data_IF_401747402953
#
_entry.id   IF_401747402953
#
_cell.length_a   1.000
_cell.length_b   1.000
_cell.length_c   1.000
_cell.angle_alpha   90.00
_cell.angle_beta   90.00
_cell.angle_gamma   90.00
#
_symmetry.space_group_name_H-M   'P 1'
#
loop_
_entity.id
_entity.type
_entity.pdbx_description
1 polymer ?
#
# COMPACT_ATOMS: atom_id res chain seq x y z
N UNK A 1 -4.53 -9.68 -4.06
CA UNK A 1 -5.08 -9.78 -1.85
C UNK A 1 -6.41 -10.44 -1.97
N UNK A 2 -7.93 -9.04 -2.15
CA UNK A 2 -8.58 -9.72 -2.32
C UNK A 2 -9.52 -10.93 -2.63
N UNK A 3 -8.86 -11.78 -3.70
CA UNK A 3 -9.56 -12.96 -4.28
C UNK A 3 -8.42 -13.96 -3.70
N UNK A 4 -7.19 -13.73 -3.31
CA UNK A 4 -6.40 -15.04 -2.72
C UNK A 4 -6.91 -15.11 -1.00
N UNK A 5 -7.26 -14.41 -0.92
CA UNK A 5 -7.94 -14.57 0.53
C UNK A 5 -8.92 -15.16 1.15
N UNK A 6 -9.86 -14.48 0.06
CA UNK A 6 -11.49 -14.15 0.37
C UNK A 6 -11.74 -13.46 0.89
N UNK A 7 -11.61 -12.46 0.69
CA UNK A 7 -11.67 -10.75 1.81
C UNK A 7 -11.92 -9.67 0.74
N UNK A 8 -13.13 -8.90 1.35
CA UNK A 8 -13.03 -7.62 1.34
C UNK A 8 -12.69 -6.82 2.44
N UNK A 9 -11.82 -5.34 1.90
CA UNK A 9 -11.31 -4.93 2.91
C UNK A 9 -11.65 -3.70 2.43
N UNK A 10 -11.55 -2.73 3.29
CA UNK A 10 -11.31 -1.12 3.55
C UNK A 10 -10.83 -0.51 4.15
N UNK A 11 -10.16 1.00 3.92
CA UNK A 11 -9.09 1.47 4.72
C UNK A 11 -9.65 2.20 6.14
N UNK A 12 -8.83 2.88 6.60
CA UNK A 12 -9.00 3.49 8.25
C UNK A 12 -8.92 2.48 8.97
N UNK A 13 -8.15 1.80 9.29
CA UNK A 13 -7.90 0.49 9.88
C UNK A 13 -6.93 0.77 11.43
N UNK A 14 -5.97 1.77 10.73
CA UNK A 14 -5.38 2.32 11.70
C UNK A 14 -5.66 2.70 13.21
N UNK A 15 -7.27 3.15 13.02
CA UNK A 15 -8.49 3.72 13.96
C UNK A 15 -8.53 2.34 15.02
N UNK A 16 -8.39 1.34 14.60
CA UNK A 16 -8.74 0.22 15.58
C UNK A 16 -9.87 -1.01 15.05
N UNK A 17 -10.38 -1.20 16.07
CA UNK A 17 -11.70 -1.67 16.12
C UNK A 17 -13.06 -0.94 15.81
N UNK A 18 -13.85 -1.10 15.11
CA UNK A 18 -15.51 -0.48 15.14
C UNK A 18 -16.11 -0.49 16.18
N UNK A 19 -16.55 -0.14 16.53
CA UNK A 19 -17.79 0.17 17.65
C UNK A 19 -19.26 0.79 17.77
N UNK A 20 -20.43 0.42 18.01
CA UNK A 20 -21.43 1.32 18.01
C UNK A 20 -21.05 3.12 18.42
N UNK A 21 -20.42 2.78 19.86
CA UNK A 21 -19.94 3.75 20.55
C UNK A 21 -19.05 4.60 20.38
N UNK A 22 -18.25 4.70 18.82
CA UNK A 22 -17.15 5.52 18.62
C UNK A 22 -17.62 6.21 17.22
N UNK A 23 -17.11 7.43 17.02
CA UNK A 23 -17.65 8.34 16.01
C UNK A 23 -16.91 8.43 14.70
N UNK A 24 -18.03 8.68 13.39
CA UNK A 24 -17.12 7.96 12.65
C UNK A 24 -16.22 8.67 12.00
N UNK A 25 -16.30 10.48 12.74
CA UNK A 25 -14.89 10.80 12.59
C UNK A 25 -13.15 10.32 13.15
N UNK A 26 -13.05 9.25 13.77
CA UNK A 26 -12.39 8.55 14.17
C UNK A 26 -11.86 7.48 13.12
N UNK A 27 -12.98 7.25 11.94
CA UNK A 27 -12.34 6.14 10.85
C UNK A 27 -12.50 7.27 9.58
N UNK A 28 -12.14 8.16 9.19
CA UNK A 28 -12.32 9.08 8.05
C UNK A 28 -13.47 9.23 7.33
N UNK A 29 -15.12 9.34 8.51
CA UNK A 29 -15.98 9.18 7.92
C UNK A 29 -16.92 8.04 8.33
N UNK A 30 -18.03 7.98 7.32
CA UNK A 30 -18.93 6.78 7.58
C UNK A 30 -18.74 5.81 6.78
N UNK A 31 -17.79 5.53 5.59
CA UNK A 31 -17.53 4.03 5.36
C UNK A 31 -17.21 3.10 6.37
N UNK A 32 -16.41 3.12 7.33
CA UNK A 32 -16.35 1.85 8.31
C UNK A 32 -17.34 1.40 9.39
N UNK A 33 -18.22 2.38 9.53
CA UNK A 33 -19.21 1.60 9.86
C UNK A 33 -20.50 1.43 8.99
N UNK A 34 -20.56 2.12 7.75
CA UNK A 34 -21.63 0.95 6.83
C UNK A 34 -20.71 0.07 6.63
N UNK A 35 -19.68 -0.16 6.30
CA UNK A 35 -18.67 -1.59 6.07
C UNK A 35 -19.40 -2.69 7.13
N UNK A 36 -19.50 -1.92 8.64
CA UNK A 36 -19.63 -3.17 9.97
C UNK A 36 -20.67 -3.09 10.15
N UNK A 37 -22.09 -2.34 9.91
CA UNK A 37 -23.61 -2.38 9.91
C UNK A 37 -23.87 -2.84 8.99
N UNK A 38 -24.27 -2.20 7.72
CA UNK A 38 -24.66 -2.52 6.94
C UNK A 38 -24.38 -4.09 5.68
N UNK A 39 -23.28 -4.09 5.61
CA UNK A 39 -22.94 -5.54 4.94
C UNK A 39 -23.17 -6.64 5.63
N UNK A 40 -24.50 -7.07 5.03
CA UNK A 40 -24.24 -8.79 5.48
C UNK A 40 -24.28 -9.80 4.76
N UNK A 41 -24.29 -10.97 6.04
CA UNK A 41 -24.15 -12.42 5.09
C UNK A 41 -24.60 -12.69 3.52
N UNK A 42 -24.50 -12.72 3.16
CA UNK A 42 -25.48 -13.35 1.44
C UNK A 42 -25.51 -12.20 0.98
N UNK A 43 -24.73 -10.35 0.96
CA UNK A 43 -25.10 -9.94 0.12
C UNK A 43 -23.76 -9.76 -1.10
N UNK A 44 -24.26 -9.20 -2.43
CA UNK A 44 -23.34 -8.98 -3.37
C UNK A 44 -22.43 -8.32 -3.45
N UNK A 45 -21.52 -8.74 -3.34
CA UNK A 45 -19.84 -7.79 -3.94
C UNK A 45 -19.50 -7.46 -5.14
N UNK A 46 -19.53 -6.55 -5.70
CA UNK A 46 -19.10 -6.37 -7.21
C UNK A 46 -17.25 -5.48 -7.33
N UNK A 47 -16.09 -6.18 -7.41
CA UNK A 47 -14.73 -5.69 -7.34
C UNK A 47 -14.67 -4.85 -8.51
N UNK A 48 -14.89 -3.62 -8.59
CA UNK A 48 -14.22 -2.65 -9.80
C UNK A 48 -12.85 -2.56 -9.78
N UNK A 49 -12.90 -2.13 -10.89
CA UNK A 49 -11.43 -2.16 -11.68
C UNK A 49 -11.54 -0.47 -12.27
N UNK A 50 -12.29 0.30 -12.64
CA UNK A 50 -12.65 1.47 -13.11
C UNK A 50 -14.00 1.72 -12.87
N UNK A 51 -14.53 2.62 -13.89
CA UNK A 51 -15.88 3.70 -13.45
C UNK A 51 -16.52 2.86 -14.52
N UNK A 52 -16.37 1.84 -15.48
CA UNK A 52 -17.52 1.01 -16.16
C UNK A 52 -17.15 -0.58 -16.13
N UNK A 53 -15.99 -1.41 -15.74
CA UNK A 53 -15.60 -2.53 -15.16
C UNK A 53 -15.44 -2.85 -13.63
N UNK A 54 -15.87 -4.47 -13.83
CA UNK A 54 -15.51 -5.19 -12.56
C UNK A 54 -14.67 -6.60 -13.01
N UNK A 55 -13.64 -7.06 -11.93
CA UNK A 55 -13.08 -8.04 -11.82
C UNK A 55 -13.72 -9.46 -11.67
N UNK A 56 -14.66 -9.46 -10.62
CA UNK A 56 -14.64 -10.17 -9.85
C UNK A 56 -16.31 -9.64 -9.34
N UNK A 57 -17.12 -10.90 -9.16
CA UNK A 57 -18.60 -11.01 -7.93
C UNK A 57 -18.09 -11.66 -6.72
N UNK A 58 -18.95 -11.33 -5.63
CA UNK A 58 -18.83 -12.12 -4.20
C UNK A 58 -19.76 -11.94 -3.58
N UNK A 59 -19.88 -12.90 -3.28
CA UNK A 59 -20.59 -13.06 -1.91
C UNK A 59 -20.10 -13.13 -0.24
N UNK A 60 -20.73 -12.23 0.38
CA UNK A 60 -20.31 -11.95 1.89
C UNK A 60 -20.80 -13.30 2.39
N UNK A 61 -19.73 -14.11 3.50
CA UNK A 61 -19.57 -15.07 3.74
C UNK A 61 -19.23 -14.79 5.24
N UNK A 62 -18.89 -13.75 5.95
CA UNK A 62 -18.93 -13.25 7.54
C UNK A 62 -19.70 -12.40 7.84
N UNK A 63 -19.64 -12.18 9.32
CA UNK A 63 -19.44 -11.04 10.09
C UNK A 63 -18.35 -9.85 10.16
N UNK A 64 -18.79 -9.15 10.47
CA UNK A 64 -17.32 -7.85 10.25
C UNK A 64 -16.81 -8.52 11.01
N UNK A 65 -15.12 -7.62 10.63
CA UNK A 65 -13.94 -8.59 10.83
C UNK A 65 -12.85 -7.83 10.62
N UNK A 66 -11.84 -7.37 11.93
CA UNK A 66 -11.03 -6.76 12.57
C UNK A 66 -9.65 -7.71 12.22
N UNK A 67 -8.92 -7.30 11.33
CA UNK A 67 -7.75 -8.39 10.82
C UNK A 67 -6.51 -7.67 10.90
N UNK A 68 -5.65 -7.89 12.08
CA UNK A 68 -4.20 -7.16 11.99
C UNK A 68 -3.35 -7.63 11.01
N UNK A 69 -3.51 -8.89 10.15
CA UNK A 69 -2.59 -9.28 9.53
C UNK A 69 -2.72 -8.14 7.71
N UNK A 70 -4.00 -7.74 8.22
CA UNK A 70 -3.80 -6.35 6.79
C UNK A 70 -3.95 -4.63 7.12
N UNK A 71 -2.72 -4.83 8.13
CA UNK A 71 -2.28 -3.49 8.83
C UNK A 71 -1.02 -2.76 8.10
N UNK A 72 -0.84 -3.43 6.96
CA UNK A 72 0.28 -3.05 5.64
C UNK A 72 -0.03 -3.39 4.56
N UNK A 73 -0.96 -3.32 3.79
CA UNK A 73 -1.14 -3.41 2.18
C UNK A 73 -0.76 -2.61 1.11
N UNK A 74 0.45 -3.25 1.12
CA UNK A 74 0.90 -2.08 -0.19
C UNK A 74 1.45 -0.59 0.36
N UNK A 75 1.18 -0.41 1.73
CA UNK A 75 1.43 0.80 2.33
C UNK A 75 0.14 1.54 3.14
N UNK A 76 -1.00 0.65 2.76
CA UNK A 76 -2.68 0.86 3.25
C UNK A 76 -3.09 0.46 4.17
N UNK A 77 -3.46 0.69 5.23
CA UNK A 77 -3.83 0.40 7.06
C UNK A 77 -5.83 -0.58 6.74
N UNK A 78 -5.62 -1.77 6.13
CA UNK A 78 -6.70 -2.59 5.46
C UNK A 78 -7.22 -3.43 6.58
N UNK A 79 -7.53 -3.23 7.64
CA UNK A 79 -7.88 -4.46 8.71
C UNK A 79 -9.45 -4.17 9.00
N UNK A 80 -10.61 -3.52 8.39
CA UNK A 80 -11.75 -3.64 8.24
C UNK A 80 -11.89 -4.75 6.76
N UNK A 81 -12.75 -5.55 7.27
CA UNK A 81 -12.81 -7.26 6.71
C UNK A 81 -14.23 -7.74 6.80
N UNK A 82 -14.69 -8.09 5.69
CA UNK A 82 -15.55 -9.18 5.50
C UNK A 82 -15.19 -10.09 4.61
N UNK A 83 -15.68 -11.83 5.36
CA UNK A 83 -15.06 -12.83 4.50
C UNK A 83 -15.56 -13.26 3.22
N UNK A 84 -15.89 -13.24 2.38
CA UNK A 84 -16.06 -12.76 0.64
C UNK A 84 -15.63 -14.11 0.08
N UNK A 85 -16.42 -15.21 0.16
CA UNK A 85 -16.42 -16.05 -1.52
C UNK A 85 -16.24 -15.28 -3.17
N UNK A 86 -15.22 -15.14 -3.77
CA UNK A 86 -15.24 -14.51 -5.01
C UNK A 86 -15.33 -15.22 -6.19
N UNK A 87 -15.52 -14.56 -7.07
CA UNK A 87 -16.31 -15.68 -8.16
C UNK A 87 -15.04 -14.93 -9.04
N UNK A 88 -13.58 -15.05 -9.74
CA UNK A 88 -12.55 -14.69 -10.49
C UNK A 88 -13.66 -14.50 -12.12
N UNK A 89 -14.08 -13.27 -12.51
CA UNK A 89 -13.99 -13.13 -13.92
C UNK A 89 -13.13 -13.85 -15.03
N UNK A 90 -13.49 -14.30 -15.89
CA UNK A 90 -12.25 -14.59 -16.89
C UNK A 90 -11.32 -13.95 -17.56
N UNK A 91 -12.09 -12.26 -17.82
CA UNK A 91 -12.20 -11.34 -18.60
C UNK A 91 -12.58 -9.99 -17.25
N UNK A 92 -12.19 -8.90 -17.58
CA UNK A 92 -13.19 -8.19 -17.05
C UNK A 92 -14.03 -7.77 -17.70
N UNK A 93 -15.41 -7.78 -16.51
CA UNK A 93 -16.80 -7.35 -17.72
C UNK A 93 -17.14 -5.70 -17.71
N UNK A 94 -16.93 -5.29 -18.81
CA UNK A 94 -17.44 -3.82 -18.82
C UNK A 94 -18.90 -3.82 -19.35
N UNK A 95 -19.49 -2.50 -18.81
CA UNK A 95 -20.93 -2.17 -18.84
C UNK A 95 -21.06 -1.30 -20.01
N UNK A 96 -20.08 -0.70 -20.83
CA UNK A 96 -19.96 -0.26 -21.94
C UNK A 96 -20.59 1.26 -22.00
N UNK A 97 -20.82 1.62 -20.40
CA UNK A 97 -21.36 2.77 -19.85
C UNK A 97 -20.52 3.18 -18.35
N UNK A 98 -20.89 4.46 -18.33
CA UNK A 98 -20.15 4.86 -16.83
C UNK A 98 -21.55 4.03 -15.26
N UNK A 99 -21.04 3.14 -15.01
CA UNK A 99 -21.76 2.46 -13.90
C UNK A 99 -21.30 2.87 -12.76
N UNK A 100 -20.01 2.80 -12.43
CA UNK A 100 -19.85 3.71 -11.12
C UNK A 100 -19.25 5.03 -11.28
N UNK A 101 -19.02 5.75 -10.19
CA UNK A 101 -18.97 6.96 -9.27
C UNK A 101 -17.33 7.06 -10.37
N UNK A 102 -16.26 8.69 -10.32
CA UNK A 102 -15.44 8.61 -10.75
C UNK A 102 -14.50 8.46 -9.72
N UNK A 103 -15.25 9.38 -8.73
CA UNK A 103 -14.53 9.18 -7.50
C UNK A 103 -15.51 8.33 -6.43
N UNK A 104 -15.76 7.16 -6.44
CA UNK A 104 -16.63 6.36 -5.65
C UNK A 104 -15.89 6.03 -4.42
N UNK A 105 -16.60 5.95 -3.35
CA UNK A 105 -15.79 5.58 -2.05
C UNK A 105 -15.28 4.10 -2.12
N UNK A 106 -14.41 3.38 -1.03
CA UNK A 106 -13.99 2.23 -1.08
C UNK A 106 -15.24 1.40 -0.98
N UNK A 107 -15.87 1.54 -0.35
CA UNK A 107 -17.42 0.51 -0.23
C UNK A 107 -18.95 1.75 -0.91
N UNK A 108 -19.28 1.12 -1.66
CA UNK A 108 -20.54 2.31 -2.46
C UNK A 108 -21.72 1.06 -2.37
N UNK A 109 -23.04 1.66 -1.88
CA UNK A 109 -24.12 0.85 -1.85
C UNK A 109 -24.67 0.85 -3.46
N UNK A 110 -25.31 -0.46 -4.30
CA UNK A 110 -25.16 0.19 -5.54
C UNK A 110 -26.68 -0.41 -5.80
N UNK A 111 -27.69 0.76 -6.17
CA UNK A 111 -29.00 0.50 -6.55
C UNK A 111 -29.19 0.73 -8.11
N UNK A 112 -27.73 1.22 -9.21
CA UNK A 112 -28.45 0.55 -10.29
C UNK A 112 -29.01 -0.43 -10.77
N UNK A 113 -30.50 -0.37 -11.38
CA UNK A 113 -31.30 -1.28 -12.34
C UNK A 113 -30.27 -2.46 -12.96
N UNK A 114 -29.29 -1.27 -13.75
CA UNK A 114 -28.61 -2.66 -14.93
C UNK A 114 -27.13 -3.57 -13.95
N UNK A 115 -26.56 -2.93 -12.58
CA UNK A 115 -25.96 -3.72 -11.94
C UNK A 115 -26.68 -4.82 -11.16
N UNK A 116 -27.78 -4.22 -10.34
CA UNK A 116 -28.49 -5.15 -9.59
C UNK A 116 -29.19 -6.50 -10.77
N UNK A 117 -28.98 -5.65 -11.85
CA UNK A 117 -30.29 -7.16 -12.69
C UNK A 117 -28.58 -7.89 -13.14
N UNK A 118 -27.31 -7.57 -13.39
CA UNK A 118 -26.12 -8.36 -13.62
C UNK A 118 -25.77 -9.12 -12.87
N UNK A 119 -25.76 -8.59 -11.06
CA UNK A 119 -25.74 -9.38 -9.96
C UNK A 119 -26.86 -10.73 -9.82
N UNK A 120 -27.79 -10.35 -10.22
CA UNK A 120 -28.88 -11.48 -9.85
C UNK A 120 -28.69 -12.48 -10.95
N UNK A 121 -28.43 -11.76 -12.46
CA UNK A 121 -28.34 -13.05 -13.35
C UNK A 121 -27.24 -13.79 -13.19
N UNK A 122 -26.23 -13.32 -12.37
CA UNK A 122 -24.86 -14.00 -12.33
C UNK A 122 -24.78 -14.80 -11.19
N UNK A 123 -25.37 -14.63 -10.22
CA UNK A 123 -26.15 -15.31 -9.10
C UNK A 123 -26.81 -16.97 -9.44
N UNK A 124 -27.73 -16.71 -10.11
CA UNK A 124 -29.06 -17.44 -10.91
C UNK A 124 -27.91 -18.36 -11.97
N UNK A 125 -26.49 -17.71 -12.16
CA UNK A 125 -26.25 -18.82 -13.52
C UNK A 125 -25.02 -19.66 -12.97
N UNK A 126 -24.97 -21.00 -13.57
CA UNK A 126 -23.77 -22.07 -13.87
C UNK A 126 -23.01 -21.11 -13.79
N UNK A 127 -21.73 -21.42 -13.44
CA UNK A 127 -21.53 -22.16 -12.32
C UNK A 127 -21.92 -21.55 -10.99
N UNK A 128 -22.31 -22.01 -10.13
CA UNK A 128 -22.89 -21.74 -8.90
C UNK A 128 -21.71 -22.40 -7.23
N UNK A 129 -21.42 -23.33 -7.97
CA UNK A 129 -20.13 -23.75 -6.58
C UNK A 129 -19.52 -22.92 -5.73
N UNK A 130 -19.13 -22.10 -6.36
CA UNK A 130 -18.41 -20.76 -5.80
C UNK A 130 -19.07 -20.26 -4.78
N UNK A 131 -20.05 -20.10 -4.50
CA UNK A 131 -21.25 -19.77 -3.79
C UNK A 131 -21.21 -20.13 -2.34
N UNK A 132 -20.78 -21.64 -2.30
CA UNK A 132 -20.90 -22.42 -1.02
C UNK A 132 -19.22 -22.95 -0.95
N UNK A 133 -18.35 -22.36 -1.91
CA UNK A 133 -17.07 -23.28 -1.42
C UNK A 133 -16.46 -22.78 -0.44
N UNK A 134 -15.46 -23.10 0.02
CA UNK A 134 -14.37 -23.01 1.69
C UNK A 134 -13.75 -21.84 1.21
N UNK A 135 -14.00 -20.70 2.07
CA UNK A 135 -13.04 -19.68 2.16
C UNK A 135 -11.34 -19.88 2.19
N UNK A 136 -10.76 -19.23 1.32
CA UNK A 136 -9.41 -19.65 0.95
C UNK A 136 -8.63 -19.12 2.74
N UNK A 137 -6.98 -19.89 2.91
CA UNK A 137 -6.81 -19.91 4.31
C UNK A 137 -6.30 -18.19 4.73
N UNK A 138 -6.69 -17.60 5.67
CA UNK A 138 -5.91 -15.78 5.54
C UNK A 138 -4.19 -15.85 5.78
N UNK A 139 -3.96 -14.87 5.57
CA UNK A 139 -2.39 -14.85 6.24
C UNK A 139 -2.03 -14.89 7.22
N UNK A 140 -1.04 -15.63 7.89
CA UNK A 140 -0.95 -15.05 9.25
C UNK A 140 -0.08 -13.67 9.41
N UNK A 141 -0.42 -13.07 10.46
CA UNK A 141 0.05 -11.61 10.74
C UNK A 141 2.03 -11.24 10.96
N UNK A 142 2.19 -10.61 10.45
CA UNK A 142 3.69 -10.70 10.53
C UNK A 142 4.15 -10.09 11.53
N UNK A 143 5.50 -11.01 12.47
CA UNK A 143 5.86 -10.78 13.55
C UNK A 143 6.55 -9.04 13.49
N UNK A 144 5.80 -8.09 14.60
CA UNK A 144 6.84 -6.80 15.16
C UNK A 144 8.51 -7.14 15.39
N UNK A 145 9.18 -6.01 15.21
CA UNK A 145 10.37 -6.51 15.55
C UNK A 145 10.85 -5.41 16.38
N UNK A 146 11.84 -5.18 17.03
CA UNK A 146 12.63 -3.95 17.87
C UNK A 146 13.81 -3.17 16.36
N UNK A 147 13.62 -2.09 16.54
CA UNK A 147 14.82 -1.66 15.38
C UNK A 147 16.25 -1.97 15.87
N UNK A 148 16.96 -1.98 14.71
CA UNK A 148 18.40 -2.44 15.57
C UNK A 148 19.08 -0.77 15.70
N UNK A 149 19.76 -1.10 16.35
CA UNK A 149 20.81 -0.22 17.26
C UNK A 149 20.92 1.14 16.48
N UNK A 150 21.40 0.65 15.37
CA UNK A 150 21.40 1.99 14.75
C UNK A 150 20.79 2.73 13.98
N UNK A 151 19.25 2.20 13.66
CA UNK A 151 18.09 2.53 13.58
C UNK A 151 17.42 3.10 14.48
N UNK A 152 17.94 2.91 15.73
CA UNK A 152 16.63 3.34 16.86
C UNK A 152 15.87 4.62 17.22
N UNK A 153 17.04 5.13 16.93
CA UNK A 153 16.89 6.48 17.09
C UNK A 153 15.95 7.31 15.71
N UNK A 154 16.13 7.32 14.57
CA UNK A 154 15.20 7.25 13.66
C UNK A 154 14.00 6.71 13.45
N UNK A 155 13.69 5.27 14.07
CA UNK A 155 12.57 4.89 14.06
C UNK A 155 11.60 5.40 14.99
N UNK A 156 12.23 5.51 16.37
CA UNK A 156 11.44 6.24 17.48
C UNK A 156 10.79 7.76 16.45
N UNK A 157 11.85 8.88 16.17
CA UNK A 157 11.30 9.57 15.43
C UNK A 157 10.55 10.03 14.34
N UNK A 158 10.01 8.89 13.28
CA UNK A 158 9.32 8.48 12.73
C UNK A 158 8.02 8.06 13.60
N UNK A 159 7.64 7.57 14.32
CA UNK A 159 6.60 6.64 15.42
C UNK A 159 5.87 7.80 15.72
N UNK A 160 7.03 8.95 16.47
CA UNK A 160 6.54 10.00 16.80
C UNK A 160 5.77 11.12 16.19
N UNK A 161 6.50 11.32 14.99
CA UNK A 161 5.85 12.17 13.95
C UNK A 161 4.76 12.15 13.02
N UNK A 162 4.87 10.26 13.04
CA UNK A 162 3.40 9.86 11.71
C UNK A 162 2.45 10.20 11.96
N UNK A 163 2.04 10.33 13.41
CA UNK A 163 1.03 11.04 13.88
C UNK A 163 0.48 12.32 13.55
N UNK A 164 1.44 13.52 13.98
CA UNK A 164 1.45 14.70 13.84
C UNK A 164 1.54 15.06 12.20
N UNK A 165 2.15 14.12 11.63
CA UNK A 165 1.92 14.65 10.07
C UNK A 165 0.07 14.17 9.47
N UNK A 166 -0.17 13.27 10.28
CA UNK A 166 -1.38 12.78 9.78
C UNK A 166 -2.27 13.92 10.13
N UNK A 167 -2.07 14.69 11.22
CA UNK A 167 -2.88 15.86 12.23
C UNK A 167 -2.95 17.11 11.16
N UNK A 168 -3.57 17.21 10.18
CA UNK A 168 -3.59 18.32 9.06
C UNK A 168 -4.27 20.00 9.42
N UNK A 169 -5.00 19.52 10.90
CA UNK A 169 -5.67 20.79 11.51
C UNK A 169 -4.42 21.48 12.29
N UNK A 170 -3.28 20.75 12.88
CA UNK A 170 -2.11 20.98 13.93
C UNK A 170 -1.10 21.66 12.94
N UNK A 171 -0.81 20.59 11.88
CA UNK A 171 0.45 20.74 10.87
C UNK A 171 0.37 21.64 9.91
N UNK A 172 -1.03 21.33 9.36
CA UNK A 172 -1.11 21.60 8.22
C UNK A 172 -1.08 21.50 6.59
N UNK A 173 0.28 21.53 6.16
CA UNK A 173 0.51 20.91 4.87
C UNK A 173 1.59 19.58 4.92
N UNK A 174 1.56 18.58 4.07
CA UNK A 174 2.18 17.46 4.20
C UNK A 174 3.55 18.38 4.38
N UNK A 175 4.80 17.36 5.02
CA UNK A 175 6.08 17.47 4.51
C UNK A 175 6.81 17.19 3.24
N UNK A 176 7.18 17.87 2.63
CA UNK A 176 7.74 17.89 0.98
C UNK A 176 8.50 16.87 0.91
N UNK A 177 8.90 16.56 -0.29
CA UNK A 177 9.47 15.05 -0.82
C UNK A 177 11.12 15.89 0.08
N UNK A 178 11.41 16.91 -0.40
CA UNK A 178 12.57 17.17 0.11
C UNK A 178 12.67 17.56 1.37
N UNK A 179 12.12 17.37 2.14
CA UNK A 179 12.18 17.44 3.64
C UNK A 179 12.02 16.21 4.29
N UNK A 180 11.07 15.09 3.60
CA UNK A 180 11.84 14.15 3.46
C UNK A 180 12.99 13.47 3.34
N UNK A 181 13.45 13.91 2.15
CA UNK A 181 15.04 13.27 2.39
C UNK A 181 15.62 13.74 3.11
N UNK A 182 16.02 14.82 3.66
CA UNK A 182 16.53 15.33 4.18
C UNK A 182 16.12 14.75 5.73
N UNK A 183 15.06 14.09 6.25
CA UNK A 183 14.60 14.31 7.73
C UNK A 183 15.09 13.27 8.01
N UNK A 184 14.47 12.39 6.66
CA UNK A 184 14.42 10.76 6.77
C UNK A 184 15.54 9.92 6.19
N UNK A 185 15.26 10.07 5.08
CA UNK A 185 16.17 9.20 3.58
C UNK A 185 17.81 9.16 4.34
N UNK A 186 18.08 10.52 4.20
CA UNK A 186 19.78 10.45 4.46
C UNK A 186 19.96 10.47 5.78
N UNK A 187 19.17 10.66 6.86
CA UNK A 187 19.62 10.18 8.00
C UNK A 187 19.76 8.17 8.06
N UNK A 188 18.31 8.05 7.71
CA UNK A 188 18.55 6.32 7.47
C UNK A 188 20.01 5.64 6.69
N UNK A 189 19.85 6.43 5.76
CA UNK A 189 21.50 6.12 5.02
C UNK A 189 22.46 5.70 5.60
N UNK A 190 22.21 7.11 6.53
CA UNK A 190 23.57 7.36 7.46
C UNK A 190 23.59 5.91 8.61
N UNK A 191 22.99 6.10 8.95
CA UNK A 191 22.63 4.33 10.43
C UNK A 191 23.15 3.04 9.20
N UNK A 192 22.57 3.22 7.91
CA UNK A 192 22.89 2.21 7.51
C UNK A 192 24.73 2.23 6.90
N UNK A 193 25.50 2.55 7.38
CA UNK A 193 27.13 2.88 7.10
C UNK A 193 27.14 3.84 6.05
N UNK A 194 26.40 4.52 5.58
CA UNK A 194 26.49 5.28 4.26
C UNK A 194 27.42 6.92 4.71
N UNK A 195 28.33 6.77 4.01
CA UNK A 195 29.37 8.59 3.85
C UNK A 195 28.82 9.57 3.26
N UNK A 196 28.49 11.06 3.90
CA UNK A 196 27.89 12.22 3.17
C UNK A 196 28.63 12.38 2.00
N UNK A 197 29.54 12.14 1.80
CA UNK A 197 30.51 12.33 0.05
C UNK A 197 29.19 10.91 -0.68
N UNK A 198 29.02 10.00 -0.06
CA UNK A 198 28.39 8.94 -1.51
C UNK A 198 27.13 9.04 -1.04
N UNK A 199 26.32 10.23 -0.88
CA UNK A 199 25.28 10.45 -0.83
C UNK A 199 24.93 11.60 -1.52
N UNK A 200 24.16 11.86 -2.91
CA UNK A 200 24.09 13.04 -3.81
C UNK A 200 22.55 12.97 -3.44
N UNK A 201 22.27 14.01 -3.35
CA UNK A 201 20.91 14.84 -3.20
C UNK A 201 20.48 15.63 -4.80
N UNK A 202 19.71 15.14 -5.58
CA UNK A 202 19.51 16.04 -6.89
C UNK A 202 20.42 15.43 -7.82
N UNK A 203 21.33 14.38 -7.96
CA UNK A 203 22.36 14.54 -8.97
C UNK A 203 21.68 13.90 -9.87
N UNK A 204 21.80 14.09 -11.27
CA UNK A 204 21.09 14.19 -12.21
C UNK A 204 18.95 13.91 -12.20
N UNK A 205 18.79 15.42 -11.46
CA UNK A 205 17.46 15.29 -11.38
C UNK A 205 16.89 13.87 -10.64
N UNK A 206 17.70 12.68 -9.76
CA UNK A 206 17.63 11.87 -9.02
C UNK A 206 17.24 12.43 -7.93
N UNK A 207 16.10 12.43 -6.75
CA UNK A 207 15.77 12.75 -5.36
C UNK A 207 17.19 12.30 -4.28
N UNK A 208 17.48 11.29 -4.68
CA UNK A 208 18.77 10.61 -4.01
C UNK A 208 19.38 9.60 -5.02
N UNK A 209 21.14 9.83 -4.95
CA UNK A 209 21.79 8.60 -5.59
C UNK A 209 22.44 8.34 -4.38
N UNK A 210 22.96 6.88 -4.34
CA UNK A 210 24.30 6.34 -3.79
C UNK A 210 24.87 5.71 -4.32
N UNK A 211 26.44 5.91 -3.70
CA UNK A 211 27.44 5.66 -4.56
C UNK A 211 28.53 4.94 -4.07
N UNK A 212 28.81 3.70 -4.35
CA UNK A 212 29.60 2.54 -3.85
C UNK A 212 31.10 3.15 -3.38
N UNK A 213 31.26 3.95 -4.49
CA UNK A 213 32.87 4.20 -4.27
C UNK A 213 32.97 5.64 -5.04
N UNK A 214 33.95 6.69 -4.73
CA UNK A 214 33.90 7.70 -5.51
C UNK A 214 34.57 7.60 -7.03
N UNK A 215 34.97 8.63 -8.23
CA UNK A 215 34.22 9.86 -8.06
C UNK A 215 32.40 9.30 -8.53
N UNK A 216 31.65 10.36 -7.84
CA UNK A 216 30.42 9.93 -8.15
C UNK A 216 30.01 9.59 -9.85
N UNK A 217 29.35 8.68 -10.09
CA UNK A 217 28.96 8.46 -11.65
C UNK A 217 28.18 7.06 -11.64
N UNK A 218 27.82 7.13 -13.08
CA UNK A 218 26.62 5.92 -13.26
C UNK A 218 26.87 4.74 -12.86
N UNK A 219 28.85 4.40 -12.84
CA UNK A 219 28.96 2.96 -12.86
C UNK A 219 29.38 2.93 -11.93
N UNK A 220 29.59 3.98 -10.37
CA UNK A 220 30.05 3.93 -8.92
C UNK A 220 28.51 3.78 -8.81
N UNK A 221 27.30 4.38 -8.99
CA UNK A 221 26.11 4.27 -8.41
C UNK A 221 25.91 3.05 -8.20
N UNK A 222 25.06 2.66 -7.10
CA UNK A 222 24.41 1.68 -6.39
C UNK A 222 23.09 1.50 -6.52
N UNK A 223 22.23 2.51 -6.21
CA UNK A 223 20.66 2.21 -5.93
C UNK A 223 20.46 3.56 -6.14
N UNK A 224 18.95 3.98 -6.58
CA UNK A 224 18.86 5.23 -6.65
C UNK A 224 17.69 5.46 -5.89
N UNK A 225 16.89 6.15 -5.43
CA UNK A 225 16.16 6.69 -4.20
C UNK A 225 15.08 7.52 -4.89
N UNK A 226 13.61 7.27 -5.15
CA UNK A 226 12.01 8.07 -5.49
C UNK A 226 11.75 9.10 -4.34
N UNK A 227 11.73 10.14 -4.02
CA UNK A 227 10.96 10.01 -3.07
C UNK A 227 9.44 10.64 -3.45
N UNK A 228 8.68 10.05 -2.50
CA UNK A 228 7.29 11.08 -2.67
C UNK A 228 6.38 11.76 -1.42
N UNK A 229 5.41 12.53 -1.35
CA UNK A 229 4.97 12.94 -0.75
C UNK A 229 4.25 11.98 0.17
N UNK A 230 3.99 11.93 1.65
CA UNK A 230 3.11 11.19 2.34
C UNK A 230 1.69 10.91 1.82
N UNK A 231 1.15 9.83 1.29
CA UNK A 231 0.08 8.85 1.06
C UNK A 231 0.29 9.59 -0.62
N UNK A 232 1.25 9.56 -1.13
CA UNK A 232 1.44 9.79 -2.95
C UNK A 232 1.39 8.31 -3.27
N UNK A 233 0.94 8.14 -4.40
CA UNK A 233 1.01 6.61 -5.00
C UNK A 233 2.13 6.37 -5.62
N UNK A 234 2.67 4.92 -4.91
CA UNK A 234 3.97 4.33 -5.21
C UNK A 234 4.25 4.11 -6.69
N UNK A 235 3.12 3.65 -7.48
CA UNK A 235 3.20 3.53 -8.99
C UNK A 235 3.85 4.47 -9.92
N UNK A 236 3.51 5.37 -9.70
CA UNK A 236 3.87 6.62 -10.93
C UNK A 236 5.41 7.03 -10.30
N UNK A 237 5.55 7.03 -8.91
CA UNK A 237 7.07 7.35 -8.40
C UNK A 237 8.34 6.23 -9.11
N UNK A 238 7.66 4.82 -9.16
CA UNK A 238 8.37 3.73 -9.85
C UNK A 238 8.57 4.23 -11.51
N UNK A 239 7.69 4.20 -11.68
CA UNK A 239 7.76 4.78 -13.39
C UNK A 239 9.05 5.49 -13.80
N UNK A 240 8.95 6.69 -12.79
CA UNK A 240 9.69 8.03 -13.41
C UNK A 240 10.95 7.53 -12.78
N UNK A 241 11.34 6.67 -11.80
CA UNK A 241 12.32 6.46 -11.45
C UNK A 241 12.86 5.06 -12.63
N UNK A 242 12.06 4.27 -12.96
CA UNK A 242 12.76 3.80 -14.01
C UNK A 242 13.21 4.78 -15.62
N UNK A 243 12.26 6.07 -15.51
CA UNK A 243 13.26 7.03 -16.16
C UNK A 243 14.15 7.21 -16.48
N UNK A 244 14.66 7.50 -14.79
CA UNK A 244 16.25 7.65 -14.22
C UNK A 244 17.16 6.78 -14.80
N UNK A 245 16.84 4.97 -14.73
CA UNK A 245 17.39 4.49 -14.61
C UNK A 245 18.26 3.79 -16.40
N UNK A 246 17.07 4.56 -17.00
CA UNK A 246 17.19 4.12 -18.29
C UNK A 246 18.12 5.24 -18.87
N UNK A 247 17.84 6.41 -18.55
CA UNK A 247 18.72 7.48 -18.87
C UNK A 247 20.54 7.37 -18.14
N UNK A 248 20.14 6.36 -17.32
CA UNK A 248 21.88 6.64 -16.72
C UNK A 248 22.95 5.40 -17.22
N UNK A 249 21.92 4.69 -18.26
CA UNK A 249 22.65 3.37 -19.25
C UNK A 249 22.97 2.50 -18.27
N UNK A 250 22.63 2.46 -16.87
CA UNK A 250 23.17 1.42 -16.31
C UNK A 250 22.08 0.91 -15.47
N UNK A 251 21.71 -0.38 -14.63
CA UNK A 251 20.84 -1.19 -14.64
C UNK A 251 21.13 -0.62 -13.42
N UNK A 252 20.21 -0.36 -12.12
CA UNK A 252 20.17 0.29 -11.41
C UNK A 252 18.84 -0.32 -10.25
N UNK A 253 19.27 -0.82 -9.11
CA UNK A 253 17.80 -1.05 -8.15
C UNK A 253 17.62 0.45 -7.63
N UNK A 254 15.72 -0.01 -7.42
CA UNK A 254 15.07 1.65 -6.99
C UNK A 254 14.81 1.66 -5.71
N UNK A 255 14.99 2.79 -4.74
CA UNK A 255 13.76 2.29 -4.17
C UNK A 255 12.98 3.63 -3.76
N UNK A 256 11.79 3.30 -3.77
CA UNK A 256 10.62 4.85 -4.00
C UNK A 256 10.07 4.46 -1.83
N UNK A 257 9.85 5.76 -1.69
CA UNK A 257 9.53 6.15 -0.23
C UNK A 257 8.75 7.37 0.34
N UNK A 258 8.48 7.15 0.91
CA UNK A 258 7.82 8.36 1.23
C UNK A 258 8.31 8.87 3.18
N UNK A 259 9.59 8.69 2.83
CA UNK A 259 10.33 9.29 4.53
C UNK A 259 10.07 8.01 5.42
N UNK A 260 8.84 7.40 5.50
CA UNK A 260 8.29 6.62 6.18
C UNK A 260 8.33 4.91 6.13
N UNK A 261 7.71 4.73 4.45
CA UNK A 261 7.81 3.79 4.01
C UNK A 261 8.80 3.63 2.72
N UNK A 262 9.58 2.37 2.79
CA UNK A 262 10.66 1.83 1.98
C UNK A 262 9.89 1.01 1.11
N UNK A 263 10.10 0.68 -0.25
CA UNK A 263 10.09 -0.51 -1.34
C UNK A 263 11.45 -0.42 -2.15
N UNK A 264 11.84 -1.61 -2.34
CA UNK A 264 12.88 -1.58 -3.14
C UNK A 264 12.66 -2.69 -4.59
N UNK A 265 13.03 -2.31 -5.49
CA UNK A 265 12.72 -2.98 -6.73
C UNK A 265 14.15 -3.42 -7.58
N UNK A 266 14.25 -4.83 -7.76
CA UNK A 266 15.35 -5.26 -8.54
C UNK A 266 15.66 -4.66 -10.09
N UNK A 267 16.45 -4.10 -10.45
CA UNK A 267 16.89 -3.77 -12.33
C UNK A 267 16.82 -5.07 -12.78
N UNK A 268 17.26 -6.01 -11.83
CA UNK A 268 17.52 -7.52 -12.87
C UNK A 268 16.46 -8.12 -12.76
N UNK A 269 15.65 -7.67 -11.91
CA UNK A 269 14.12 -9.00 -11.70
C UNK A 269 13.71 -8.25 -12.72
N UNK A 270 13.55 -7.02 -13.51
CA UNK A 270 12.66 -6.12 -14.56
C UNK A 270 11.70 -5.28 -13.28
N UNK A 271 12.60 -4.58 -12.47
CA UNK A 271 11.87 -4.01 -11.16
C UNK A 271 10.87 -4.75 -10.76
N UNK A 272 10.73 -5.97 -10.41
CA UNK A 272 9.86 -6.58 -8.98
C UNK A 272 10.34 -6.04 -8.00
N UNK A 273 9.01 -6.13 -6.82
CA UNK A 273 9.51 -5.84 -5.84
C UNK A 273 10.45 -6.71 -5.31
N UNK A 274 11.42 -6.40 -4.58
CA UNK A 274 12.29 -7.50 -3.77
C UNK A 274 12.52 -7.19 -1.98
N UNK A 275 11.88 -5.77 -1.93
CA UNK A 275 11.75 -5.49 -0.17
C UNK A 275 11.10 -4.40 0.40
N UNK A 276 11.09 -4.50 1.50
CA UNK A 276 9.76 -3.32 1.90
C UNK A 276 10.22 -3.33 3.55
N UNK A 277 9.81 -1.88 4.16
CA UNK A 277 9.98 -1.53 5.64
C UNK A 277 9.28 -0.96 5.62
N UNK A 278 8.35 -0.43 6.74
CA UNK A 278 7.92 0.45 7.36
C UNK A 278 8.33 0.56 8.58
N UNK A 279 8.82 1.96 8.74
CA UNK A 279 9.49 2.32 9.71
C UNK A 279 8.45 2.78 11.10
N UNK A 280 7.33 3.36 10.83
CA UNK A 280 6.21 3.00 11.74
C UNK A 280 5.41 2.01 12.63
N UNK A 281 5.78 1.15 11.64
CA UNK A 281 5.43 -0.40 12.37
C UNK A 281 6.61 -1.27 11.71
N UNK A 282 6.73 -1.46 12.76
CA UNK A 282 8.23 -2.45 12.25
C UNK A 282 7.76 -3.88 11.82
N UNK A 283 8.41 -4.61 10.77
CA UNK A 283 7.88 -6.10 10.95
C UNK A 283 9.38 -6.78 10.14
N UNK A 284 9.24 -8.25 10.77
CA UNK A 284 10.30 -9.11 9.87
C UNK A 284 10.61 -8.66 8.68
N UNK A 285 9.82 -8.59 7.42
CA UNK A 285 10.25 -7.99 6.01
C UNK A 285 11.26 -7.49 5.87
N UNK A 286 11.37 -6.08 6.56
CA UNK A 286 12.03 -4.81 7.61
C UNK A 286 13.89 -4.95 7.19
N UNK A 287 13.94 -6.45 7.82
CA UNK A 287 15.48 -6.78 8.06
C UNK A 287 16.04 -7.28 6.56
N UNK A 288 15.58 -7.42 5.55
CA UNK A 288 15.69 -8.12 4.05
C UNK A 288 16.12 -6.63 3.61
N UNK A 289 15.23 -5.29 4.02
CA UNK A 289 15.51 -4.03 3.21
C UNK A 289 16.34 -4.00 4.20
N UNK A 290 16.80 -3.10 5.25
CA UNK A 290 18.00 -3.14 5.62
C UNK A 290 19.16 -3.47 5.20
N UNK A 291 19.33 -5.36 5.23
CA UNK A 291 20.18 -5.80 4.47
C UNK A 291 21.00 -5.28 3.30
N UNK A 292 19.99 -5.40 2.33
CA UNK A 292 19.91 -4.75 1.08
C UNK A 292 20.67 -3.36 0.77
N UNK A 293 20.30 -2.37 1.12
CA UNK A 293 20.82 -1.34 1.93
C UNK A 293 21.63 -0.74 2.52
N UNK A 294 21.99 -1.25 3.44
CA UNK A 294 23.85 -1.58 4.18
C UNK A 294 24.41 -1.23 2.93
N UNK A 295 25.87 -0.58 3.57
CA UNK A 295 26.79 -0.12 2.89
C UNK A 295 27.84 -1.69 3.14
N UNK A 296 27.92 -2.60 2.09
CA UNK A 296 28.83 -3.33 2.04
C UNK A 296 30.42 -2.72 1.62
#
# INVERSE_FOLDING_TARGET
MFLKHGVALIESGDAGTWHPDRDDSEFEGVPVRRFATEVQIGDVMLLRTGISTIRAVGLVASDYLYLPQFDDVNGRDLQHARRVRWYALPSEYDFGNRVFGANAPSLSRINKPELVDYANRFLNSPPTYWQTATLPSLPSELPSIEPPDELSELVTQVQDLTRLYADRTAFGDYPTEQELVVHYVVPFLRALGWRVEQIAIGWRFIDVSVFRTLPRSAASCHFIIEAKRLGASVESALEQAKGYVRELGVPRDIVVTDGIRYRMYSAERDFAPIAYANLARLKQPALELFARMKRS
#
